data_IF_046766641455
#
_entry.id   IF_046766641455
#
_cell.length_a   1.000
_cell.length_b   1.000
_cell.length_c   1.000
_cell.angle_alpha   90.00
_cell.angle_beta   90.00
_cell.angle_gamma   90.00
#
_symmetry.space_group_name_H-M   'P 1'
#
loop_
_entity.id
_entity.type
_entity.pdbx_description
1 polymer ?
#
# COMPACT_ATOMS: atom_id res chain seq x y z
N UNK A 1 -18.78 -10.26 -13.41
CA UNK A 1 -18.21 -11.79 -12.12
C UNK A 1 -16.85 -10.93 -12.13
N UNK A 2 -16.34 -10.69 -11.10
CA UNK A 2 -15.26 -9.89 -10.16
C UNK A 2 -14.28 -11.26 -10.69
N UNK A 3 -13.06 -10.00 -11.15
CA UNK A 3 -12.06 -10.87 -11.43
C UNK A 3 -10.79 -10.84 -9.42
N UNK A 4 -10.58 -12.31 -9.75
CA UNK A 4 -10.18 -12.36 -8.41
C UNK A 4 -8.46 -11.81 -8.27
N UNK A 5 -8.26 -11.31 -7.14
CA UNK A 5 -6.63 -11.05 -7.23
C UNK A 5 -6.04 -12.09 -7.12
N UNK A 6 -4.35 -11.80 -7.46
CA UNK A 6 -3.68 -13.02 -8.21
C UNK A 6 -2.21 -12.64 -6.97
N UNK A 7 -2.08 -13.68 -6.49
CA UNK A 7 -0.97 -13.61 -5.55
C UNK A 7 0.30 -14.90 -6.05
N UNK A 8 1.50 -14.61 -6.21
CA UNK A 8 2.57 -15.23 -6.47
C UNK A 8 3.09 -16.51 -5.49
N UNK A 9 3.63 -17.35 -6.07
CA UNK A 9 3.84 -18.67 -5.28
C UNK A 9 4.70 -17.95 -4.12
N UNK A 10 5.38 -17.51 -3.96
CA UNK A 10 5.94 -16.75 -3.20
C UNK A 10 5.21 -15.82 -1.84
N UNK A 11 4.68 -15.09 -2.82
CA UNK A 11 3.59 -14.46 -2.21
C UNK A 11 2.44 -15.88 -0.47
N UNK A 12 2.11 -16.89 -1.62
CA UNK A 12 1.93 -17.40 -0.74
C UNK A 12 2.41 -18.41 0.29
N UNK A 13 3.49 -18.42 0.05
CA UNK A 13 4.68 -19.00 0.80
C UNK A 13 4.34 -18.24 2.20
N UNK A 14 4.81 -16.78 1.86
CA UNK A 14 4.73 -16.24 3.31
C UNK A 14 3.47 -15.98 3.94
N UNK A 15 2.62 -16.31 3.13
CA UNK A 15 1.19 -15.43 3.80
C UNK A 15 0.85 -17.26 4.33
N UNK A 16 1.37 -18.25 4.77
CA UNK A 16 1.44 -19.13 5.79
C UNK A 16 2.83 -19.47 6.88
N UNK A 17 3.30 -18.52 6.26
CA UNK A 17 4.33 -18.24 7.44
C UNK A 17 5.44 -18.78 6.93
N UNK A 18 5.63 -19.61 5.92
CA UNK A 18 6.87 -20.05 5.31
C UNK A 18 7.20 -21.48 6.22
N UNK A 19 8.02 -22.47 6.53
CA UNK A 19 8.25 -23.55 6.70
C UNK A 19 8.16 -23.36 8.66
N UNK A 20 8.78 -22.47 8.82
CA UNK A 20 8.62 -21.71 10.36
C UNK A 20 8.02 -20.98 10.81
N UNK A 21 6.63 -20.76 10.47
CA UNK A 21 5.94 -20.05 10.60
C UNK A 21 6.42 -18.42 11.37
N UNK A 22 7.50 -18.21 10.87
CA UNK A 22 8.48 -16.97 11.16
C UNK A 22 7.64 -15.82 10.15
N UNK A 23 7.84 -16.15 8.85
CA UNK A 23 7.42 -14.80 7.76
C UNK A 23 6.18 -13.90 7.88
N UNK A 24 6.75 -13.04 8.20
CA UNK A 24 4.96 -12.11 7.92
C UNK A 24 3.94 -12.83 6.97
N UNK A 25 2.50 -12.60 7.12
CA UNK A 25 1.30 -13.51 6.79
C UNK A 25 1.03 -12.09 5.93
N UNK A 26 1.32 -10.96 6.40
CA UNK A 26 -0.22 -9.45 6.25
C UNK A 26 0.65 -9.30 4.34
N UNK A 27 0.75 -9.74 3.68
CA UNK A 27 0.53 -9.74 2.40
C UNK A 27 -0.04 -9.14 1.31
N UNK A 28 0.20 -8.09 0.48
CA UNK A 28 -1.06 -8.04 0.02
C UNK A 28 -0.76 -8.75 -1.61
N UNK A 29 -2.16 -9.04 -2.84
CA UNK A 29 -1.47 -9.52 -3.38
C UNK A 29 -1.31 -8.50 -4.73
N UNK A 30 -0.02 -9.59 -5.47
CA UNK A 30 0.38 -8.78 -6.30
C UNK A 30 0.00 -8.33 -7.75
N UNK A 31 -1.50 -8.70 -8.01
CA UNK A 31 -2.36 -7.72 -8.71
C UNK A 31 -3.97 -7.89 -8.01
N UNK A 32 -4.38 -6.41 -7.53
CA UNK A 32 -5.41 -6.65 -7.24
C UNK A 32 -6.23 -5.84 -8.37
N UNK A 33 -7.33 -6.71 -8.41
CA UNK A 33 -8.52 -6.29 -9.57
C UNK A 33 -9.98 -6.12 -8.30
N UNK A 34 -10.19 -6.60 -7.74
CA UNK A 34 -11.30 -6.08 -6.68
C UNK A 34 -10.94 -5.98 -5.04
N UNK A 35 -11.95 -5.31 -4.45
CA UNK A 35 -11.56 -4.87 -3.23
C UNK A 35 -13.29 -5.58 -1.99
N UNK A 36 -12.90 -6.47 -0.85
CA UNK A 36 -13.82 -6.24 0.34
C UNK A 36 -14.79 -5.28 0.73
N UNK A 37 -15.80 -5.14 1.22
CA UNK A 37 -15.97 -4.12 1.60
C UNK A 37 -15.14 -3.25 2.21
N UNK A 38 -14.66 -3.44 3.39
CA UNK A 38 -13.70 -2.92 4.37
C UNK A 38 -12.42 -3.02 3.58
N UNK A 39 -12.08 -3.22 2.63
CA UNK A 39 -10.75 -3.04 2.10
C UNK A 39 -10.21 -1.59 1.61
N UNK A 40 -9.22 -1.40 1.24
CA UNK A 40 -8.87 0.41 1.05
C UNK A 40 -7.62 -0.09 0.41
N UNK A 41 -7.42 0.21 -0.63
CA UNK A 41 -6.33 0.25 -2.11
C UNK A 41 -5.41 1.48 -1.53
N UNK A 42 -4.29 1.41 -1.15
CA UNK A 42 -3.29 2.38 -0.83
C UNK A 42 -2.54 2.67 -1.60
N UNK A 43 -2.17 3.58 -2.23
CA UNK A 43 -1.73 3.94 -3.66
C UNK A 43 -0.55 5.33 -3.34
N UNK A 44 0.07 5.38 -4.46
CA UNK A 44 1.53 6.63 -4.29
C UNK A 44 0.63 7.49 -5.40
N UNK A 45 0.44 8.92 -5.50
CA UNK A 45 0.17 10.12 -6.16
C UNK A 45 1.16 11.26 -6.00
N UNK A 46 0.44 12.62 -6.23
CA UNK A 46 1.09 13.80 -5.97
C UNK A 46 0.36 14.50 -5.42
N UNK A 47 0.81 15.87 -4.86
CA UNK A 47 -0.27 16.48 -4.03
C UNK A 47 -1.32 17.33 -4.62
N UNK A 48 -1.08 17.56 -5.81
CA UNK A 48 -2.45 17.82 -6.34
C UNK A 48 -3.19 17.22 -6.93
N UNK A 49 -3.38 15.66 -6.77
CA UNK A 49 -3.90 14.72 -7.12
C UNK A 49 -4.61 14.23 -8.03
N UNK A 50 -3.09 14.39 -9.20
CA UNK A 50 -3.24 14.11 -10.87
C UNK A 50 -3.04 12.81 -11.02
N UNK A 51 -4.16 12.00 -11.01
CA UNK A 51 -4.10 10.45 -10.80
C UNK A 51 -3.93 9.53 -12.36
N UNK A 52 -2.20 10.43 -13.10
CA UNK A 52 -2.36 9.70 -14.49
C UNK A 52 -1.85 8.46 -14.80
N UNK A 53 -1.31 7.76 -13.80
CA UNK A 53 -0.61 6.52 -14.21
C UNK A 53 -0.21 5.26 -13.22
N UNK A 54 -0.19 4.08 -13.23
CA UNK A 54 0.20 3.03 -12.21
C UNK A 54 -0.88 3.16 -11.23
N UNK A 55 -0.87 2.85 -10.24
CA UNK A 55 -1.78 1.99 -9.36
C UNK A 55 -2.49 3.49 -8.86
N UNK A 56 -1.94 4.67 -9.04
CA UNK A 56 -3.18 6.01 -8.82
C UNK A 56 -4.07 5.91 -9.91
N UNK A 57 -3.73 5.52 -11.17
CA UNK A 57 -4.64 5.60 -12.47
C UNK A 57 -5.69 4.39 -12.17
N UNK A 58 -5.65 3.09 -11.84
CA UNK A 58 -6.21 2.54 -11.22
C UNK A 58 -7.09 2.31 -10.22
N UNK A 59 -6.35 3.29 -9.06
CA UNK A 59 -7.19 3.86 -7.74
C UNK A 59 -8.22 4.98 -8.74
N UNK A 60 -8.51 5.75 -9.31
CA UNK A 60 -9.15 6.25 -10.26
C UNK A 60 -10.07 5.73 -11.12
N UNK A 61 -9.73 4.58 -11.42
CA UNK A 61 -10.50 4.21 -12.29
C UNK A 61 -11.91 3.27 -11.86
N UNK A 62 -11.21 2.34 -10.79
CA UNK A 62 -11.61 1.35 -10.41
C UNK A 62 -11.95 1.37 -8.43
N UNK A 63 -11.56 2.45 -8.23
CA UNK A 63 -11.45 2.26 -6.63
C UNK A 63 -11.44 3.77 -5.68
N UNK A 64 -12.40 4.39 -6.53
CA UNK A 64 -12.94 5.60 -5.80
C UNK A 64 -12.13 7.30 -5.83
N UNK A 65 -10.87 6.95 -6.10
CA UNK A 65 -9.72 7.70 -5.83
C UNK A 65 -10.29 8.75 -7.03
N UNK A 66 -10.25 10.27 -6.47
CA UNK A 66 -10.61 11.81 -6.80
C UNK A 66 -9.95 12.09 -7.30
N UNK A 67 -9.95 12.50 -8.33
CA UNK A 67 -9.20 14.27 -9.06
C UNK A 67 -9.09 15.08 -8.59
N UNK A 68 -7.76 15.42 -8.15
CA UNK A 68 -7.66 16.95 -7.45
C UNK A 68 -7.11 16.17 -6.10
N UNK A 69 -7.45 15.36 -5.41
CA UNK A 69 -7.56 14.97 -4.44
C UNK A 69 -6.44 14.05 -3.78
N UNK A 70 -5.13 14.84 -3.26
CA UNK A 70 -3.63 14.57 -3.04
C UNK A 70 -3.40 13.22 -2.41
N UNK A 71 -3.93 13.64 -0.99
CA UNK A 71 -3.49 12.68 0.15
C UNK A 71 -5.06 12.03 1.01
N UNK A 72 -5.09 11.31 1.20
CA UNK A 72 -6.30 11.07 2.27
C UNK A 72 -7.18 9.80 1.43
N UNK A 73 -7.89 9.40 2.60
CA UNK A 73 -9.18 8.34 2.08
C UNK A 73 -9.96 8.99 1.08
N UNK A 74 -10.31 8.35 0.03
CA UNK A 74 -10.95 8.91 -1.36
C UNK A 74 -12.02 7.91 -1.81
N UNK A 75 -13.21 7.22 -1.74
CA UNK A 75 -13.68 6.34 -2.21
C UNK A 75 -13.08 5.06 -1.40
N UNK A 76 -13.03 3.72 -2.06
CA UNK A 76 -12.56 2.87 -1.33
C UNK A 76 -10.19 2.89 -1.70
N UNK A 77 -10.23 4.14 -1.62
CA UNK A 77 -8.63 4.00 -2.07
C UNK A 77 -8.06 4.88 -0.97
N UNK A 78 -6.87 4.97 -0.35
CA UNK A 78 -6.05 6.36 0.10
C UNK A 78 -4.79 6.43 -0.51
N UNK A 79 -4.75 7.79 -0.63
CA UNK A 79 -3.78 8.14 -1.60
C UNK A 79 -2.44 8.76 -0.92
N UNK A 80 -1.42 8.71 -1.12
CA UNK A 80 0.04 8.88 -0.15
C UNK A 80 0.98 9.87 -1.20
N UNK A 81 0.93 11.19 -0.85
CA UNK A 81 1.46 11.93 -2.09
C UNK A 81 3.63 11.46 -1.76
N UNK A 82 3.86 11.51 -3.47
CA UNK A 82 5.24 10.79 -3.19
C UNK A 82 6.27 11.91 -4.03
N UNK A 83 5.29 12.61 -4.84
CA UNK A 83 6.16 13.63 -5.78
C UNK A 83 7.02 14.76 -4.95
N UNK A 84 6.91 15.41 -3.87
CA UNK A 84 7.22 16.51 -3.68
C UNK A 84 8.58 16.59 -2.68
N UNK A 85 9.15 15.38 -3.00
CA UNK A 85 10.51 15.23 -1.70
C UNK A 85 10.75 14.23 -0.85
N UNK A 86 11.27 13.48 -0.34
CA UNK A 86 11.99 12.37 0.28
C UNK A 86 10.98 12.65 1.51
N UNK A 87 11.45 13.91 2.00
CA UNK A 87 11.15 13.95 3.43
C UNK A 87 9.38 14.60 3.38
N UNK A 88 8.62 15.16 2.67
CA UNK A 88 7.04 15.30 2.44
C UNK A 88 6.39 13.88 2.36
N UNK A 89 7.23 12.87 1.93
CA UNK A 89 6.85 11.46 1.12
C UNK A 89 6.86 10.65 2.80
N UNK A 90 7.91 11.07 3.65
CA UNK A 90 8.02 9.82 5.07
C UNK A 90 6.76 10.54 5.87
N UNK A 91 6.30 12.00 6.11
CA UNK A 91 5.58 12.66 6.77
C UNK A 91 4.45 11.98 6.36
N UNK A 92 3.90 11.92 4.75
CA UNK A 92 2.66 11.66 4.54
C UNK A 92 2.63 9.95 4.87
N UNK A 93 3.84 9.21 4.49
CA UNK A 93 3.08 7.89 5.19
C UNK A 93 3.07 7.68 6.59
N UNK A 94 4.15 8.96 7.52
CA UNK A 94 3.48 8.97 8.59
C UNK A 94 2.05 9.39 9.32
N UNK A 95 1.24 10.09 8.50
CA UNK A 95 0.12 10.41 8.26
C UNK A 95 -1.10 9.60 8.32
N UNK A 96 -0.54 8.39 7.34
CA UNK A 96 -1.65 7.25 6.83
C UNK A 96 -1.02 6.12 7.96
N UNK A 97 -0.33 6.13 8.76
CA UNK A 97 -0.01 4.88 9.29
C UNK A 97 -1.07 5.52 10.74
N UNK A 98 -0.68 7.08 11.19
CA UNK A 98 -1.61 7.30 12.34
C UNK A 98 -3.18 6.93 11.44
N UNK A 99 -3.60 7.28 10.42
CA UNK A 99 -4.84 6.87 10.40
C UNK A 99 -5.65 5.86 10.33
N UNK A 100 -4.51 5.00 9.64
CA UNK A 100 -4.62 3.31 9.62
C UNK A 100 -4.69 2.48 11.41
N UNK A 101 -4.21 3.35 12.32
CA UNK A 101 -4.51 3.05 13.50
C UNK A 101 -5.68 3.70 14.34
N UNK A 102 -5.79 4.56 13.75
CA UNK A 102 -7.31 5.10 14.06
C UNK A 102 -8.72 4.22 13.71
N UNK A 103 -8.48 3.65 12.40
CA UNK A 103 -9.50 2.99 12.15
C UNK A 103 -8.99 1.34 11.86
N UNK A 104 -9.15 0.53 13.03
CA UNK A 104 -8.93 -0.72 13.05
C UNK A 104 -10.12 -1.42 12.19
N UNK A 105 -11.28 -1.17 12.08
CA UNK A 105 -11.99 -1.83 11.28
C UNK A 105 -11.88 -1.69 9.77
N UNK A 106 -10.84 -1.13 9.15
CA UNK A 106 -10.57 -1.33 7.88
C UNK A 106 -9.45 -1.89 7.84
N UNK A 107 -9.13 -2.70 6.52
CA UNK A 107 -7.92 -2.99 6.01
C UNK A 107 -7.12 -2.20 5.03
N UNK A 108 -5.99 -2.32 4.89
CA UNK A 108 -4.99 -1.05 4.57
C UNK A 108 -4.31 -1.93 3.69
N UNK A 109 -4.67 -2.24 1.85
CA UNK A 109 -3.46 -3.22 1.22
C UNK A 109 -2.57 -1.90 0.25
N UNK A 110 -1.45 -1.65 0.81
CA UNK A 110 -0.30 -1.19 0.93
C UNK A 110 0.31 -1.27 -0.63
N UNK A 111 0.02 -0.57 -1.30
CA UNK A 111 0.79 -1.15 -3.19
C UNK A 111 2.26 -0.74 -2.96
N UNK A 112 3.27 -0.57 -4.05
CA UNK A 112 4.59 -0.45 -3.63
C UNK A 112 4.38 0.97 -3.84
N UNK A 113 4.25 1.54 -2.62
CA UNK A 113 4.57 2.98 -2.83
C UNK A 113 5.67 4.27 -2.97
N UNK A 114 5.46 4.67 -3.73
CA UNK A 114 6.67 5.78 -4.38
C UNK A 114 7.74 4.96 -5.22
N UNK A 115 7.66 3.83 -5.43
CA UNK A 115 8.52 2.73 -6.26
C UNK A 115 8.12 2.81 -7.68
N UNK A 116 6.93 3.34 -7.84
CA UNK A 116 6.77 3.62 -9.47
C UNK A 116 7.36 4.94 -10.08
N UNK A 117 6.22 6.00 -10.28
CA UNK A 117 6.86 7.22 -10.95
C UNK A 117 7.67 8.46 -10.05
N UNK A 118 7.63 7.85 -9.20
CA UNK A 118 8.23 8.78 -7.93
C UNK A 118 9.75 8.51 -7.84
N UNK A 119 9.76 6.85 -8.50
CA UNK A 119 11.72 6.72 -8.66
C UNK A 119 11.89 6.33 -7.47
N UNK A 120 11.44 6.06 -5.78
CA UNK A 120 12.45 5.67 -4.99
C UNK A 120 12.15 3.91 -4.67
N UNK A 121 13.77 3.34 -4.83
CA UNK A 121 13.32 2.31 -4.27
C UNK A 121 13.02 1.43 -3.17
N UNK A 122 12.92 0.26 -3.19
CA UNK A 122 12.07 -0.64 -1.60
C UNK A 122 12.84 0.03 -0.94
N UNK A 123 14.11 0.12 -1.11
CA UNK A 123 15.19 0.28 0.20
C UNK A 123 14.83 1.61 0.80
N UNK A 124 14.48 2.30 0.16
CA UNK A 124 14.24 3.92 0.89
C UNK A 124 12.62 3.63 1.17
N UNK A 125 11.72 3.26 0.33
CA UNK A 125 10.44 3.80 0.71
C UNK A 125 9.54 2.71 2.39
N UNK A 126 10.41 1.41 1.99
CA UNK A 126 9.99 0.16 3.31
C UNK A 126 10.13 0.73 4.49
N UNK A 127 11.16 1.37 5.03
CA UNK A 127 11.41 1.71 6.06
C UNK A 127 10.69 2.59 6.99
N UNK A 128 9.82 3.38 5.37
CA UNK A 128 8.97 4.16 6.04
C UNK A 128 7.80 3.92 6.62
N UNK A 129 7.69 2.39 6.30
CA UNK A 129 6.68 1.84 7.06
C UNK A 129 6.39 0.83 8.04
N UNK A 130 7.77 1.18 8.47
CA UNK A 130 8.26 0.28 9.91
C UNK A 130 7.49 0.51 10.71
N UNK A 131 6.42 1.28 11.37
CA UNK A 131 5.73 1.74 11.99
C UNK A 131 4.23 1.07 11.66
N UNK A 132 3.97 0.48 10.54
CA UNK A 132 2.80 0.22 10.13
C UNK A 132 3.06 -0.70 10.63
N UNK A 133 4.09 -2.27 10.74
CA UNK A 133 4.34 -3.16 10.80
C UNK A 133 3.52 -4.13 11.92
N UNK A 134 3.52 -2.65 12.80
CA UNK A 134 2.82 -2.69 14.56
C UNK A 134 1.38 -3.43 14.23
N UNK A 135 0.75 -2.48 12.91
CA UNK A 135 -0.90 -2.45 12.98
C UNK A 135 -1.15 -3.71 12.09
N UNK A 136 -1.96 -4.43 13.11
CA UNK A 136 -2.62 -6.00 12.22
C UNK A 136 -3.81 -5.72 11.11
N UNK A 137 -4.13 -4.40 10.89
CA UNK A 137 -4.90 -3.70 9.83
C UNK A 137 -4.23 -3.14 8.40
N UNK A 138 -3.18 -3.25 8.59
CA UNK A 138 -2.02 -2.87 7.36
C UNK A 138 -1.30 -4.42 6.67
N UNK A 139 -1.79 -3.78 5.41
CA UNK A 139 -0.73 -5.60 4.55
C UNK A 139 -0.07 -4.79 3.59
N UNK A 140 1.44 -5.13 3.36
CA UNK A 140 2.05 -4.57 2.87
C UNK A 140 2.83 -5.96 1.77
N UNK A 141 3.39 -4.93 0.36
CA UNK A 141 3.69 -5.68 -0.44
C UNK A 141 5.18 -6.63 -0.09
N UNK A 142 5.36 -7.90 -0.86
CA UNK A 142 6.27 -8.60 -0.30
C UNK A 142 7.73 -8.12 -0.33
N UNK A 143 7.39 -7.01 -1.18
CA UNK A 143 9.17 -6.47 -1.48
C UNK A 143 9.68 -5.52 -0.51
N UNK A 144 8.34 -4.90 0.03
CA UNK A 144 8.62 -4.46 1.49
C UNK A 144 9.23 -5.25 2.60
N UNK A 145 8.26 -6.15 2.80
CA UNK A 145 8.34 -6.91 4.07
C UNK A 145 9.75 -7.58 3.88
N UNK A 146 10.24 -7.66 2.43
CA UNK A 146 11.58 -8.62 2.65
C UNK A 146 12.73 -7.46 3.02
N UNK A 147 12.65 -6.16 2.85
CA UNK A 147 13.37 -5.07 3.04
C UNK A 147 13.62 -4.95 4.76
N UNK A 148 12.02 -4.96 5.30
CA UNK A 148 12.03 -5.16 6.51
C UNK A 148 12.61 -6.00 7.65
N UNK A 149 12.44 -7.12 7.30
CA UNK A 149 13.11 -7.86 7.94
C UNK A 149 14.29 -8.82 7.32
N UNK A 150 14.89 -8.07 6.67
CA UNK A 150 16.29 -8.33 6.28
C UNK A 150 16.35 -9.83 5.42
N UNK A 151 15.41 -9.67 4.63
CA UNK A 151 15.61 -11.30 3.81
C UNK A 151 15.43 -10.78 2.35
#
# INVERSE_FOLDING_TARGET
MERKNIYTDEERYWMTGGNTGTLPTRIIPSVIYSLAQNEIFVFGSNAMGMHHLGAARVAYNEFGAEWGNGEGLQGKSYSIPTMEGVVSTRLAVKRFTQYAREHPELKFLVTPVGCGIAGYTTEVMAPMFKDATLLENVFLPISFWKVLVGK
#
